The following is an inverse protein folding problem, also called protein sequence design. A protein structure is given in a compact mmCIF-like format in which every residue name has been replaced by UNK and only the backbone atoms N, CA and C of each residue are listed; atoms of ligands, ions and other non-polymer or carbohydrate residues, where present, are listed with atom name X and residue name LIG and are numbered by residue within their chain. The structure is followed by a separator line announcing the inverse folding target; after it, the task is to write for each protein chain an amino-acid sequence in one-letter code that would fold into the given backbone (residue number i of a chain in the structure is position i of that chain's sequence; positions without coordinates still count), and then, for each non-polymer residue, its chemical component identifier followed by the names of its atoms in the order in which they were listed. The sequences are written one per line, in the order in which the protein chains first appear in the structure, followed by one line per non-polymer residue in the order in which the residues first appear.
data_IF_899095174601
#
_entry.id   IF_899095174601
#
_cell.length_a   1.000
_cell.length_b   1.000
_cell.length_c   1.000
_cell.angle_alpha   90.00
_cell.angle_beta   90.00
_cell.angle_gamma   90.00
#
_symmetry.space_group_name_H-M   'P 1'
#
loop_
_entity.id
_entity.type
_entity.pdbx_description
1 polymer ?
#
# COMPACT_ATOMS: atom_id res chain seq x y z
N UNK A 1 6.03 0.92 -12.48
CA UNK A 1 5.82 1.70 -11.04
C UNK A 1 6.00 3.74 -11.16
N UNK A 2 4.43 3.85 -10.93
CA UNK A 2 4.20 5.31 -10.77
C UNK A 2 4.69 5.85 -9.60
N UNK A 3 5.89 6.76 -9.68
CA UNK A 3 6.49 7.42 -8.74
C UNK A 3 6.04 9.32 -9.06
N UNK A 4 5.68 9.40 -8.02
CA UNK A 4 5.74 11.22 -7.78
C UNK A 4 6.99 11.91 -7.36
N UNK A 5 7.52 12.70 -7.76
CA UNK A 5 9.00 13.21 -7.32
C UNK A 5 7.98 14.88 -6.81
N UNK A 6 8.08 15.51 -5.24
CA UNK A 6 7.62 16.78 -5.55
C UNK A 6 8.93 17.70 -5.30
N UNK A 7 9.09 18.48 -6.48
CA UNK A 7 10.45 19.75 -6.60
C UNK A 7 9.84 20.76 -6.15
N UNK A 8 10.46 21.75 -5.32
CA UNK A 8 9.97 23.23 -5.20
C UNK A 8 10.68 24.07 -6.28
N UNK A 9 9.46 24.53 -7.14
CA UNK A 9 9.89 25.67 -8.38
C UNK A 9 10.71 26.84 -6.95
N UNK A 10 11.91 26.96 -6.77
CA UNK A 10 12.66 27.70 -6.27
C UNK A 10 14.13 28.15 -6.06
N UNK A 11 14.44 29.29 -5.91
CA UNK A 11 16.18 29.21 -6.18
C UNK A 11 16.72 28.91 -4.66
N UNK A 12 16.39 27.50 -4.11
CA UNK A 12 17.70 27.68 -2.67
C UNK A 12 17.57 25.89 -2.55
N UNK A 13 18.48 25.51 -2.11
CA UNK A 13 18.87 24.40 -1.31
C UNK A 13 18.37 23.11 -1.60
N UNK A 14 18.99 22.11 -2.87
CA UNK A 14 18.86 20.88 -2.49
C UNK A 14 20.03 20.28 -1.34
N UNK A 15 18.58 19.14 -0.52
CA UNK A 15 18.90 18.65 1.03
C UNK A 15 20.52 17.68 0.74
N UNK A 16 21.08 17.89 1.59
CA UNK A 16 22.37 16.19 1.90
C UNK A 16 22.16 15.38 2.68
N UNK A 17 20.71 15.31 2.65
CA UNK A 17 19.86 14.13 3.51
C UNK A 17 19.44 13.23 2.54
N UNK A 18 19.91 12.11 2.94
CA UNK A 18 19.91 10.76 1.96
C UNK A 18 18.14 10.91 1.87
N UNK A 19 17.70 10.37 0.42
CA UNK A 19 15.81 10.24 0.35
C UNK A 19 15.35 9.17 0.38
N UNK A 20 13.94 9.10 1.14
CA UNK A 20 13.20 7.92 1.68
C UNK A 20 12.68 7.71 0.42
N UNK A 21 12.42 6.13 0.28
CA UNK A 21 11.14 5.66 -0.40
C UNK A 21 10.50 5.06 0.82
N UNK A 22 9.11 5.23 0.78
CA UNK A 22 8.31 4.27 1.46
C UNK A 22 7.25 3.82 0.39
N UNK A 23 7.40 2.46 0.43
CA UNK A 23 6.55 1.89 -0.25
C UNK A 23 5.25 1.05 0.49
N UNK A 24 4.26 0.93 0.36
CA UNK A 24 3.13 0.68 0.98
C UNK A 24 1.95 -0.37 -0.34
N UNK A 25 1.82 -1.68 0.02
CA UNK A 25 0.82 -2.08 -0.38
C UNK A 25 0.91 -2.54 -2.04
N UNK A 26 -0.04 -3.42 -2.27
CA UNK A 26 -0.32 -3.47 -3.24
C UNK A 26 -1.26 -2.39 -4.22
N UNK A 27 -0.55 -2.14 -5.10
CA UNK A 27 -1.13 -0.66 -6.00
C UNK A 27 -1.22 0.67 -5.20
N UNK A 28 0.02 1.12 -4.46
CA UNK A 28 0.53 2.26 -3.83
C UNK A 28 -0.27 3.27 -4.27
N UNK A 29 -1.45 3.77 -4.03
CA UNK A 29 -2.09 5.06 -5.16
C UNK A 29 -1.39 6.20 -5.06
N UNK A 30 -1.07 6.64 -6.04
CA UNK A 30 -0.38 8.20 -6.26
C UNK A 30 -0.86 9.14 -5.80
N UNK A 31 -2.41 9.09 -5.60
CA UNK A 31 -3.56 9.74 -4.94
C UNK A 31 -3.11 9.46 -2.92
N UNK A 32 -3.10 8.72 -2.75
CA UNK A 32 -2.86 8.80 -0.65
C UNK A 32 -1.46 9.25 -0.91
N UNK A 33 -0.76 9.11 -1.37
CA UNK A 33 0.67 9.76 -1.24
C UNK A 33 0.69 11.47 -1.42
N UNK A 34 0.02 11.90 -1.63
CA UNK A 34 -0.14 13.18 -2.57
C UNK A 34 -0.08 14.18 -1.35
N UNK A 35 -0.40 13.97 -0.10
CA UNK A 35 -0.63 15.09 0.78
C UNK A 35 0.50 14.78 1.78
N UNK A 36 1.07 13.53 2.15
CA UNK A 36 2.00 12.99 2.77
C UNK A 36 3.07 13.55 2.01
N UNK A 37 3.43 13.67 0.81
CA UNK A 37 4.79 14.21 0.08
C UNK A 37 5.03 14.90 0.59
N UNK A 38 3.78 15.95 0.53
CA UNK A 38 3.92 17.73 0.25
C UNK A 38 4.37 17.99 1.75
N UNK A 39 3.88 17.16 2.83
CA UNK A 39 3.72 17.68 3.89
C UNK A 39 5.80 17.34 4.59
N UNK A 40 6.11 15.91 3.85
CA UNK A 40 7.32 16.29 4.36
C UNK A 40 8.07 16.59 3.04
N UNK A 41 8.29 17.20 1.79
CA UNK A 41 9.24 17.90 1.12
C UNK A 41 8.72 19.55 1.97
N UNK A 42 8.18 19.95 2.82
CA UNK A 42 7.66 21.26 2.99
C UNK A 42 8.23 21.15 4.59
N UNK A 43 8.51 20.28 5.04
CA UNK A 43 9.62 19.95 6.70
C UNK A 43 10.87 19.57 6.10
N UNK A 44 10.89 18.89 5.39
CA UNK A 44 12.63 18.33 5.42
C UNK A 44 13.41 18.60 4.13
N UNK A 45 12.86 19.46 2.99
CA UNK A 45 13.36 19.50 1.61
C UNK A 45 14.04 18.75 1.17
N UNK A 46 13.81 17.19 1.01
CA UNK A 46 14.38 16.05 0.78
C UNK A 46 13.74 16.07 -0.76
N UNK A 47 14.88 14.94 -1.89
CA UNK A 47 14.12 14.84 -2.85
C UNK A 47 14.70 13.86 -3.54
N UNK A 48 14.35 12.70 -3.86
CA UNK A 48 14.90 11.36 -3.26
C UNK A 48 15.36 10.75 -5.20
N UNK A 49 16.02 10.36 -5.08
CA UNK A 49 16.66 8.53 -5.43
C UNK A 49 18.20 8.22 -5.37
N UNK A 50 18.28 6.65 -5.47
CA UNK A 50 19.37 6.15 -4.08
C UNK A 50 18.71 5.74 -2.65
N UNK A 51 18.65 4.77 -2.95
CA UNK A 51 17.78 4.06 -1.08
C UNK A 51 19.00 3.79 0.16
N UNK A 52 19.19 4.60 0.49
CA UNK A 52 19.94 5.08 1.96
C UNK A 52 19.07 4.44 2.74
N UNK A 53 18.01 4.50 3.49
CA UNK A 53 17.16 3.55 4.28
C UNK A 53 15.48 3.19 3.73
N UNK A 54 15.38 2.29 3.67
CA UNK A 54 14.16 1.80 3.29
C UNK A 54 12.95 1.54 4.60
N UNK A 55 11.77 2.05 4.36
CA UNK A 55 10.41 2.02 5.39
C UNK A 55 9.79 0.92 4.41
N UNK A 56 9.09 -0.35 5.08
CA UNK A 56 8.39 -1.23 4.60
C UNK A 56 7.33 -0.96 5.58
N UNK A 57 5.85 -0.80 4.98
CA UNK A 57 4.90 -0.33 5.82
C UNK A 57 3.82 -1.61 5.57
N UNK A 58 3.76 -2.28 6.94
CA UNK A 58 2.70 -3.36 7.44
C UNK A 58 2.66 -4.35 6.20
N UNK A 59 3.93 -5.39 5.86
CA UNK A 59 3.64 -6.56 4.74
C UNK A 59 5.07 -7.02 5.02
N UNK A 60 4.83 -8.52 5.13
CA UNK A 60 6.42 -9.59 5.50
C UNK A 60 6.86 -9.96 4.03
N UNK A 61 7.74 -10.38 3.85
CA UNK A 61 8.56 -10.98 2.42
C UNK A 61 7.89 -12.57 2.56
N UNK A 62 7.68 -12.91 4.00
CA UNK A 62 7.24 -14.39 4.05
C UNK A 62 5.88 -14.69 4.23
N UNK A 63 4.91 -13.17 5.29
CA UNK A 63 3.55 -14.50 5.14
C UNK A 63 2.63 -13.04 4.77
N UNK A 64 1.79 -13.99 3.37
CA UNK A 64 0.71 -13.44 3.46
C UNK A 64 -0.80 -13.81 4.03
N UNK A 65 -1.40 -12.28 3.82
CA UNK A 65 -2.16 -11.85 5.31
C UNK A 65 -3.42 -12.63 4.12
N UNK A 66 -4.69 -12.91 5.44
CA UNK A 66 -6.09 -13.59 5.25
C UNK A 66 -6.60 -12.81 4.07
N UNK A 67 -6.34 -11.30 4.25
CA UNK A 67 -7.17 -10.77 3.41
C UNK A 67 -6.89 -10.42 2.07
N UNK A 68 -5.12 -10.51 1.90
CA UNK A 68 -4.54 -10.85 0.36
C UNK A 68 -5.20 -12.11 -0.01
N UNK A 69 -4.98 -13.24 0.63
CA UNK A 69 -5.44 -14.61 -0.07
C UNK A 69 -6.78 -14.55 -0.29
N UNK A 70 -7.79 -13.60 0.24
CA UNK A 70 -8.92 -13.67 -0.37
C UNK A 70 -9.54 -12.90 -1.32
N UNK A 71 -8.29 -12.12 -1.86
CA UNK A 71 -8.40 -10.60 -3.16
C UNK A 71 -8.67 -11.67 -4.49
N UNK A 72 -8.38 -13.07 -5.04
CA UNK A 72 -8.41 -13.40 -6.11
C UNK A 72 -9.98 -13.52 -6.05
N UNK A 73 -10.62 -14.02 -5.21
CA UNK A 73 -12.56 -14.27 -4.86
C UNK A 73 -13.27 -13.34 -5.52
N UNK A 74 -12.36 -11.73 -4.68
CA UNK A 74 -12.65 -10.34 -5.10
C UNK A 74 -12.87 -10.35 -6.34
N UNK A 75 -11.60 -10.29 -7.28
CA UNK A 75 -11.22 -10.15 -8.24
C UNK A 75 -12.92 -10.64 -9.34
N UNK A 76 -12.74 -12.07 -9.46
CA UNK A 76 -13.66 -13.01 -9.67
C UNK A 76 -15.44 -12.17 -9.56
N UNK A 77 -15.43 -12.08 -8.45
CA UNK A 77 -16.78 -11.21 -8.49
C UNK A 77 -17.22 -9.76 -9.04
N UNK A 78 -15.79 -8.69 -8.88
CA UNK A 78 -16.14 -7.43 -9.64
C UNK A 78 -16.15 -7.81 -11.02
N UNK A 79 -15.44 -9.04 -11.72
CA UNK A 79 -14.83 -8.76 -13.08
C UNK A 79 -16.76 -9.55 -13.54
N UNK A 80 -17.51 -10.01 -12.69
CA UNK A 80 -18.73 -10.12 -13.46
C UNK A 80 -19.73 -9.07 -13.00
N UNK A 81 -19.59 -7.95 -12.26
CA UNK A 81 -20.51 -6.89 -12.07
C UNK A 81 -20.92 -6.10 -13.33
N UNK A 82 -22.03 -6.20 -13.70
CA UNK A 82 -22.67 -5.04 -14.82
C UNK A 82 -23.28 -4.29 -14.11
N UNK A 83 -22.76 -3.22 -13.93
CA UNK A 83 -24.01 -1.90 -13.45
C UNK A 83 -24.97 -1.09 -14.10
N UNK A 84 -25.90 -1.17 -14.31
CA UNK A 84 -26.51 -0.69 -14.74
C UNK A 84 -26.50 1.53 -15.54
N UNK A 85 -26.46 1.18 -16.49
CA UNK A 85 -25.58 2.64 -17.12
C UNK A 85 -27.05 3.36 -16.68
N UNK A 86 -27.70 3.57 -16.40
CA UNK A 86 -29.00 5.01 -15.97
C UNK A 86 -28.57 5.39 -14.48
N UNK A 87 -28.05 4.65 -13.92
CA UNK A 87 -27.81 4.86 -12.59
C UNK A 87 -26.73 5.72 -12.37
N UNK A 88 -27.15 6.91 -11.46
CA UNK A 88 -26.19 7.77 -11.34
C UNK A 88 -24.81 7.24 -10.29
N UNK A 89 -23.16 7.86 -10.31
CA UNK A 89 -22.69 7.52 -9.59
C UNK A 89 -22.58 7.11 -8.37
N UNK A 90 -23.23 7.50 -7.51
CA UNK A 90 -23.51 7.04 -6.00
C UNK A 90 -24.57 5.88 -6.07
N UNK A 91 -25.72 5.66 -6.78
CA UNK A 91 -26.33 4.38 -6.92
C UNK A 91 -25.87 3.79 -7.49
N UNK A 92 -25.04 3.56 -8.50
CA UNK A 92 -23.59 2.49 -9.12
C UNK A 92 -23.42 2.07 -8.08
N UNK A 93 -22.54 3.01 -6.91
CA UNK A 93 -21.67 2.07 -6.09
C UNK A 93 -22.39 1.78 -4.82
N UNK A 94 -23.78 1.98 -4.64
CA UNK A 94 -24.46 1.14 -3.36
C UNK A 94 -24.80 0.03 -4.53
N UNK A 95 -25.47 0.01 -5.23
CA UNK A 95 -25.62 -1.33 -6.45
C UNK A 95 -24.37 -2.33 -6.18
N UNK A 96 -23.54 -1.80 -6.46
CA UNK A 96 -22.32 -2.71 -6.41
C UNK A 96 -21.48 -2.90 -5.11
N UNK A 97 -21.74 -2.11 -4.07
CA UNK A 97 -21.87 -2.85 -2.62
C UNK A 97 -22.50 -4.00 -2.03
N UNK A 98 -23.78 -3.67 -2.81
CA UNK A 98 -24.88 -4.71 -2.65
C UNK A 98 -24.29 -5.78 -3.06
N UNK A 99 -23.71 -6.08 -4.23
CA UNK A 99 -23.51 -7.07 -4.92
C UNK A 99 -22.64 -7.76 -3.87
N UNK A 100 -21.49 -7.28 -3.67
CA UNK A 100 -20.28 -7.50 -2.92
C UNK A 100 -20.42 -7.81 -1.53
N UNK A 101 -21.20 -7.39 -0.73
CA UNK A 101 -21.30 -7.27 0.52
C UNK A 101 -21.08 -9.12 0.91
N UNK A 102 -22.23 -10.04 0.55
CA UNK A 102 -22.54 -11.73 0.84
C UNK A 102 -20.78 -12.38 0.45
N UNK A 103 -19.53 -11.80 -0.33
CA UNK A 103 -18.63 -11.86 -0.29
C UNK A 103 -17.42 -11.42 0.55
N UNK A 104 -17.80 -9.99 0.31
CA UNK A 104 -16.87 -9.26 1.30
C UNK A 104 -17.10 -8.54 2.64
N UNK A 105 -17.48 -9.49 3.51
CA UNK A 105 -18.01 -8.93 4.92
C UNK A 105 -17.76 -7.35 5.35
N UNK A 106 -16.18 -7.50 5.20
CA UNK A 106 -15.45 -5.93 5.72
C UNK A 106 -15.90 -4.61 4.55
N UNK A 107 -17.24 -3.91 5.30
CA UNK A 107 -17.20 -2.77 4.76
C UNK A 107 -16.10 -1.24 4.57
N UNK A 108 -15.17 -2.17 5.25
CA UNK A 108 -13.80 -0.78 4.85
C UNK A 108 -13.32 -1.77 3.62
N UNK A 109 -12.77 -2.87 3.02
CA UNK A 109 -12.55 -3.60 2.44
C UNK A 109 -13.25 -3.56 0.90
N UNK A 110 -14.82 -3.53 1.41
CA UNK A 110 -15.97 -2.83 0.32
C UNK A 110 -15.91 -1.86 -0.39
N UNK A 111 -15.85 -0.50 0.65
CA UNK A 111 -15.44 1.08 0.10
C UNK A 111 -13.75 1.06 -0.24
N UNK A 112 -13.25 0.05 -0.46
CA UNK A 112 -11.79 0.30 -0.72
C UNK A 112 -11.93 -0.17 -2.42
N UNK A 113 -12.59 -1.34 -2.58
CA UNK A 113 -13.22 -1.88 -3.73
C UNK A 113 -13.69 -1.03 -4.67
N UNK A 114 -14.67 -0.45 -4.07
CA UNK A 114 -15.77 0.60 -5.05
C UNK A 114 -14.59 2.25 -5.44
N UNK A 115 -13.52 2.52 -4.41
CA UNK A 115 -13.02 3.42 -4.80
C UNK A 115 -12.12 3.12 -6.60
N UNK A 116 -12.08 2.04 -6.76
CA UNK A 116 -11.32 2.04 -8.25
C UNK A 116 -13.20 1.54 -9.34
N UNK A 117 -14.35 1.97 -9.13
CA UNK A 117 -15.71 2.11 -9.69
C UNK A 117 -15.54 3.46 -10.53
N UNK A 118 -15.42 3.40 -11.93
CA UNK A 118 -15.47 4.75 -12.25
C UNK A 118 -16.53 4.54 -13.74
N UNK A 119 -17.07 6.10 -13.62
CA UNK A 119 -17.92 6.43 -14.81
C UNK A 119 -17.09 6.49 -16.23
N UNK A 120 -17.57 5.85 -16.92
CA UNK A 120 -16.86 5.98 -18.54
C UNK A 120 -18.27 6.55 -19.41
N UNK A 121 -17.84 6.79 -20.65
CA UNK A 121 -19.06 6.84 -21.80
C UNK A 121 -19.78 5.96 -22.67
N UNK A 122 -18.93 4.61 -22.64
CA UNK A 122 -19.13 3.15 -22.34
C UNK A 122 -19.91 2.87 -21.21
N UNK A 123 -20.39 3.43 -20.09
CA UNK A 123 -20.63 2.53 -18.97
C UNK A 123 -19.86 2.94 -17.88
N UNK A 124 -20.15 2.27 -16.61
CA UNK A 124 -18.88 1.34 -15.55
C UNK A 124 -18.09 0.59 -15.97
N UNK A 125 -16.95 1.19 -16.04
CA UNK A 125 -15.73 0.21 -15.65
C UNK A 125 -14.56 0.16 -14.59
N UNK A 126 -14.42 -0.77 -14.00
CA UNK A 126 -13.04 -1.02 -13.00
C UNK A 126 -12.20 -0.16 -13.83
N UNK A 127 -11.49 0.95 -12.78
CA UNK A 127 -9.62 1.41 -13.04
C UNK A 127 -9.15 0.10 -13.02
N UNK A 128 -9.05 -0.72 -12.81
CA UNK A 128 -8.41 -1.60 -12.40
C UNK A 128 -8.10 -3.05 -13.69
N UNK A 129 -7.12 -3.27 -14.44
CA UNK A 129 -6.92 -4.28 -15.13
C UNK A 129 -7.29 -5.64 -14.55
N UNK A 130 -8.61 -5.74 -13.98
CA UNK A 130 -8.88 -7.16 -13.10
C UNK A 130 -8.06 -8.49 -13.40
N UNK A 131 -8.53 -8.70 -15.59
CA UNK A 131 -7.96 -10.06 -15.41
C UNK A 131 -6.36 -9.69 -15.68
N UNK A 132 -5.70 -9.10 -15.90
CA UNK A 132 -4.17 -9.24 -15.69
C UNK A 132 -4.14 -9.45 -14.26
N UNK A 133 -4.41 -8.94 -13.57
CA UNK A 133 -4.09 -8.50 -11.70
C UNK A 133 -4.89 -10.41 -11.27
N UNK A 134 -5.87 -10.84 -11.74
CA UNK A 134 -6.22 -12.04 -11.75
C UNK A 134 -5.17 -13.28 -12.05
N UNK A 135 -5.36 -13.06 -13.46
CA UNK A 135 -3.81 -13.59 -13.84
C UNK A 135 -2.52 -14.24 -13.61
N UNK A 136 -2.11 -12.74 -12.94
CA UNK A 136 -1.17 -12.95 -12.28
C UNK A 136 -1.08 -12.86 -10.66
N UNK A 137 -1.91 -13.11 -10.23
CA UNK A 137 -2.10 -12.88 -8.72
C UNK A 137 -0.95 -13.49 -7.99
N UNK A 138 -1.01 -15.10 -8.24
CA UNK A 138 -0.51 -16.41 -7.36
C UNK A 138 0.74 -16.77 -8.82
N UNK A 139 1.88 -16.84 -8.42
CA UNK A 139 2.72 -16.37 -7.52
C UNK A 139 2.95 -15.28 -7.48
N UNK A 140 2.86 -15.04 -8.90
CA UNK A 140 3.69 -13.24 -8.49
C UNK A 140 3.75 -11.84 -8.42
N UNK A 141 2.41 -11.74 -8.00
CA UNK A 141 1.76 -11.12 -7.49
C UNK A 141 1.86 -10.40 -5.22
N UNK A 142 2.09 -11.71 -5.02
CA UNK A 142 0.89 -12.09 -3.30
C UNK A 142 1.99 -12.98 -3.01
N UNK A 143 3.47 -13.05 -3.53
CA UNK A 143 4.55 -13.22 -2.87
C UNK A 143 5.50 -12.38 -2.95
N UNK A 144 6.34 -12.66 -2.37
CA UNK A 144 7.97 -12.46 -2.57
C UNK A 144 9.02 -13.23 -3.16
N UNK A 145 9.75 -13.26 -4.15
CA UNK A 145 10.08 -13.84 -4.69
C UNK A 145 11.38 -14.55 -4.31
N UNK A 146 11.48 -15.91 -4.30
CA UNK A 146 13.12 -16.54 -3.85
C UNK A 146 13.65 -16.68 -4.91
N UNK A 147 14.58 -16.01 -5.01
CA UNK A 147 15.21 -16.02 -5.83
C UNK A 147 16.42 -15.94 -5.43
N UNK A 148 17.42 -17.32 -5.85
CA UNK A 148 18.71 -18.06 -5.35
C UNK A 148 19.88 -17.54 -5.03
N UNK A 149 19.95 -16.16 -5.86
CA UNK A 149 20.78 -15.26 -5.96
C UNK A 149 20.92 -13.81 -5.36
N UNK A 150 19.67 -13.54 -4.42
CA UNK A 150 19.95 -12.20 -3.63
C UNK A 150 20.57 -11.81 -2.78
N UNK A 151 21.37 -10.89 -2.72
CA UNK A 151 22.09 -10.71 -1.51
C UNK A 151 21.26 -10.30 -0.59
N UNK A 152 21.82 -10.34 0.42
CA UNK A 152 21.15 -9.93 2.12
C UNK A 152 21.09 -7.64 1.57
N UNK A 153 20.23 -7.31 1.71
CA UNK A 153 19.86 -6.07 2.17
C UNK A 153 20.69 -5.28 2.91
N UNK A 154 21.82 -4.75 2.78
CA UNK A 154 22.79 -4.17 4.05
C UNK A 154 22.22 -2.79 3.91
N UNK A 155 21.11 -2.32 4.12
CA UNK A 155 20.61 -0.83 4.10
C UNK A 155 19.81 -0.89 5.39
N UNK A 156 20.07 0.52 5.97
CA UNK A 156 18.89 0.36 7.34
C UNK A 156 17.27 -0.13 6.77
N UNK A 157 16.66 -0.60 7.54
CA UNK A 157 15.15 -1.01 7.31
C UNK A 157 14.45 -0.83 8.43
N UNK A 158 13.59 -0.17 8.32
CA UNK A 158 12.17 -0.05 9.31
C UNK A 158 11.02 -0.74 8.67
N UNK A 159 10.57 -1.89 9.51
CA UNK A 159 9.22 -2.69 9.29
C UNK A 159 8.49 -2.04 10.52
N UNK A 160 7.53 -0.99 9.87
CA UNK A 160 6.37 -0.11 10.44
C UNK A 160 4.90 -1.05 10.16
N UNK A 161 4.70 -1.81 11.30
CA UNK A 161 2.93 -2.69 11.23
C UNK A 161 1.56 -1.99 12.13
N UNK A 162 0.80 -2.55 11.86
CA UNK A 162 -0.33 -2.28 12.66
C UNK A 162 -0.72 -3.37 13.82
N UNK A 163 -0.71 -3.33 15.27
CA UNK A 163 -0.70 -3.98 15.96
C UNK A 163 -1.95 -5.09 16.06
N UNK A 164 -2.73 -4.82 15.07
CA UNK A 164 -4.30 -5.31 14.93
C UNK A 164 -3.87 -5.88 13.70
N UNK A 165 -2.88 -6.18 12.92
CA UNK A 165 -3.09 -6.39 11.49
C UNK A 165 -2.42 -7.64 11.32
N UNK A 166 -2.71 -8.23 10.67
CA UNK A 166 -1.44 -10.20 10.10
C UNK A 166 -0.83 -10.01 9.39
N UNK A 167 -0.72 -8.77 8.26
CA UNK A 167 0.21 -8.44 6.96
C UNK A 167 1.53 -8.63 7.37
N UNK A 168 2.38 -7.97 8.53
CA UNK A 168 3.82 -8.07 9.28
C UNK A 168 3.54 -8.61 10.69
N UNK A 169 3.52 -10.01 11.30
CA UNK A 169 3.32 -10.61 11.63
C UNK A 169 5.16 -10.81 12.83
N UNK A 170 4.91 -10.75 14.21
CA UNK A 170 6.05 -11.02 15.07
C UNK A 170 6.87 -11.97 14.57
N UNK A 171 6.35 -13.03 14.65
CA UNK A 171 6.61 -14.30 14.22
C UNK A 171 7.67 -14.25 12.69
N UNK A 172 7.57 -13.33 12.22
CA UNK A 172 8.28 -13.17 10.62
C UNK A 172 9.63 -12.30 11.02
N UNK A 173 9.72 -11.67 12.29
CA UNK A 173 10.71 -10.76 12.59
C UNK A 173 12.51 -11.32 12.40
N UNK A 174 12.52 -12.64 12.66
CA UNK A 174 13.93 -13.67 12.60
C UNK A 174 14.22 -13.73 11.36
N UNK A 175 13.30 -14.14 10.57
CA UNK A 175 13.27 -14.93 8.98
C UNK A 175 13.60 -13.32 8.33
N UNK A 176 13.07 -12.49 8.85
CA UNK A 176 13.50 -10.93 8.25
C UNK A 176 14.35 -10.67 7.71
N UNK A 177 15.11 -10.67 9.41
CA UNK A 177 16.37 -10.15 9.63
C UNK A 177 17.54 -10.83 8.77
N UNK A 178 17.16 -12.08 8.57
CA UNK A 178 18.11 -13.37 7.23
C UNK A 178 18.26 -12.14 6.08
N UNK A 179 17.29 -11.78 5.64
CA UNK A 179 17.41 -10.96 4.34
C UNK A 179 17.24 -9.52 4.56
N UNK A 180 17.39 -8.67 5.73
CA UNK A 180 17.39 -7.50 6.20
C UNK A 180 17.87 -7.18 7.42
N UNK A 181 19.30 -7.55 7.13
CA UNK A 181 20.27 -7.75 8.65
C UNK A 181 19.84 -6.61 9.50
N UNK A 182 20.18 -4.98 8.89
CA UNK A 182 19.76 -4.14 9.67
C UNK A 182 18.12 -3.51 9.34
N UNK A 183 17.62 -4.38 10.22
CA UNK A 183 15.98 -4.43 10.09
C UNK A 183 15.23 -3.45 11.48
N UNK A 184 15.09 -2.81 11.96
CA UNK A 184 14.10 -2.31 12.89
C UNK A 184 12.37 -2.68 13.13
N UNK A 185 12.03 -2.91 13.92
CA UNK A 185 10.41 -3.48 14.30
C UNK A 185 9.51 -2.37 14.75
N UNK A 186 8.79 -1.81 14.10
CA UNK A 186 7.66 -0.68 15.08
C UNK A 186 6.20 -1.07 14.58
N UNK A 187 5.32 -1.38 15.79
CA UNK A 187 4.42 -1.75 15.53
C UNK A 187 3.71 -0.38 15.93
N UNK A 188 2.75 -0.18 15.54
CA UNK A 188 1.06 1.32 16.17
C UNK A 188 0.13 0.76 16.48
N UNK A 189 -0.07 1.06 18.35
CA UNK A 189 -1.01 0.92 19.29
C UNK A 189 -2.39 0.62 18.55
N UNK A 190 -3.12 -0.43 18.45
CA UNK A 190 -4.37 -0.33 18.03
C UNK A 190 -4.72 -0.12 16.44
N UNK A 191 -3.73 0.15 15.63
CA UNK A 191 -4.10 0.33 14.06
C UNK A 191 -3.84 -1.09 13.46
N UNK A 192 -5.03 -1.07 12.81
CA UNK A 192 -4.68 -2.12 11.51
C UNK A 192 -4.14 -2.52 10.69
N UNK A 193 -4.23 -2.70 9.22
CA UNK A 193 -3.27 -2.67 8.40
C UNK A 193 -3.21 -1.85 7.85
N UNK A 194 -3.89 -0.28 7.17
CA UNK A 194 -3.89 0.59 6.78
C UNK A 194 -3.21 1.82 7.80
N UNK A 195 -2.29 1.69 8.95
CA UNK A 195 -1.73 2.13 9.89
C UNK A 195 -1.56 3.71 9.43
N UNK A 196 -1.70 4.18 8.38
CA UNK A 196 -1.37 5.64 7.58
C UNK A 196 -2.96 6.46 8.07
N UNK A 197 -3.92 5.43 7.93
CA UNK A 197 -5.27 6.01 7.74
C UNK A 197 -5.68 5.99 9.15
N UNK A 198 -5.36 4.63 9.74
CA UNK A 198 -6.22 4.84 10.74
C UNK A 198 -5.39 5.59 12.38
N UNK A 199 -4.16 5.67 12.05
CA UNK A 199 -3.63 6.35 13.10
C UNK A 199 -2.20 7.10 12.61
N UNK A 200 -2.88 8.15 11.74
CA UNK A 200 -1.86 9.35 11.59
C UNK A 200 -1.26 9.87 11.83
N UNK A 201 -1.17 10.53 12.98
CA UNK A 201 -0.55 11.15 14.13
C UNK A 201 0.52 10.29 14.66
N UNK A 202 0.23 9.23 15.03
CA UNK A 202 1.32 8.61 15.39
C UNK A 202 1.77 7.88 14.72
N UNK A 203 1.59 7.43 13.15
CA UNK A 203 2.24 6.95 12.62
C UNK A 203 3.27 8.05 11.89
N UNK A 204 2.66 9.52 11.83
CA UNK A 204 3.75 10.31 11.35
C UNK A 204 4.66 10.78 12.59
N UNK A 205 4.37 10.64 13.63
CA UNK A 205 5.89 11.09 14.79
C UNK A 205 6.40 9.75 14.76
N UNK A 206 6.14 8.87 14.75
CA UNK A 206 7.25 7.36 14.36
C UNK A 206 8.02 7.56 13.30
N UNK A 207 7.13 7.66 12.24
CA UNK A 207 7.85 8.08 10.52
C UNK A 207 9.49 8.69 11.00
N UNK A 208 8.86 10.29 11.71
CA UNK A 208 9.55 11.24 11.47
C UNK A 208 10.87 10.77 12.69
N UNK A 209 10.21 9.94 13.85
CA UNK A 209 11.06 9.94 14.72
C UNK A 209 12.42 9.09 14.47
N UNK A 210 12.27 8.26 13.07
CA UNK A 210 13.28 7.35 12.39
C UNK A 210 14.04 7.62 10.92
N UNK A 211 14.01 9.17 11.19
CA UNK A 211 14.65 9.82 9.84
C UNK A 211 15.52 10.50 10.20
N UNK A 212 15.67 10.90 11.85
CA UNK A 212 16.45 11.87 12.45
C UNK A 212 17.68 10.74 12.74
#
# INVERSE_FOLDING_TARGET
MAYTSFQQTGPEKISKEPPVIIMHGLMGSKTNWKSLGKAINAKTGRHPSVVDKLFVLDVSPLSISKDISTLPRFLEIMQRIEVPMHLTMQEARKYTDEILRPAVPDPSIRQFLLTNLNNTEEGYKWRLNIEAIANNFNPFISTFPILDEYERYEGETAFIGGELSDYLRREDEEAIQELFPHSSFHYIERAGHWVHADKPNEFLKLFFSLLD
#
